data_IF_251747099561
#
_entry.id   IF_251747099561
#
_cell.length_a   1.000
_cell.length_b   1.000
_cell.length_c   1.000
_cell.angle_alpha   90.00
_cell.angle_beta   90.00
_cell.angle_gamma   90.00
#
_symmetry.space_group_name_H-M   'P 1'
#
loop_
_entity.id
_entity.type
_entity.pdbx_description
1 polymer ?
#
# COMPACT_ATOMS: atom_id res chain seq x y z
N UNK A 1 15.81 9.07 -22.91
CA UNK A 1 16.05 10.27 -21.49
C UNK A 1 15.40 9.37 -19.57
N UNK A 2 16.88 9.37 -19.45
CA UNK A 2 16.62 7.99 -17.87
C UNK A 2 15.32 8.74 -17.35
N UNK A 3 15.05 9.90 -17.16
CA UNK A 3 13.99 10.35 -16.18
C UNK A 3 12.47 9.73 -17.34
N UNK A 4 12.46 9.78 -18.38
CA UNK A 4 10.95 8.73 -19.06
C UNK A 4 11.46 7.84 -18.79
N UNK A 5 12.41 7.15 -18.89
CA UNK A 5 12.55 5.43 -18.25
C UNK A 5 12.09 5.15 -16.43
N UNK A 6 12.23 5.86 -15.67
CA UNK A 6 12.30 6.07 -14.21
C UNK A 6 11.01 6.40 -14.27
N UNK A 7 10.22 6.98 -14.99
CA UNK A 7 8.59 6.71 -14.82
C UNK A 7 8.04 5.94 -15.12
N UNK A 8 8.20 5.50 -16.13
CA UNK A 8 7.18 3.70 -17.19
C UNK A 8 7.73 2.89 -16.01
N UNK A 9 9.22 2.93 -15.82
CA UNK A 9 9.47 1.43 -14.51
C UNK A 9 8.88 1.74 -12.98
N UNK A 10 8.10 2.69 -13.16
CA UNK A 10 7.61 3.01 -11.73
C UNK A 10 6.58 2.04 -11.47
N UNK A 11 5.52 1.56 -12.35
CA UNK A 11 4.84 0.82 -12.31
C UNK A 11 5.03 -0.79 -11.80
N UNK A 12 6.56 -1.30 -12.68
CA UNK A 12 7.22 -2.59 -12.46
C UNK A 12 7.52 -2.29 -10.57
N UNK A 13 8.32 -1.11 -10.44
CA UNK A 13 8.48 -1.42 -9.00
C UNK A 13 7.23 -1.54 -7.77
N UNK A 14 6.13 -1.31 -7.92
CA UNK A 14 4.96 -1.26 -7.09
C UNK A 14 4.36 -2.69 -7.46
N UNK A 15 5.15 -3.80 -8.02
CA UNK A 15 4.53 -4.84 -8.71
C UNK A 15 4.85 -5.54 -7.21
N UNK A 16 3.74 -6.93 -6.58
CA UNK A 16 4.26 -7.67 -5.74
C UNK A 16 3.11 -8.80 -6.26
N UNK A 17 3.97 -10.08 -6.76
CA UNK A 17 3.40 -10.86 -7.17
C UNK A 17 2.35 -10.94 -8.70
N UNK A 18 1.37 -10.80 -8.34
CA UNK A 18 0.13 -10.13 -9.34
C UNK A 18 -0.58 -9.00 -8.61
N UNK A 19 0.09 -8.49 -7.93
CA UNK A 19 -0.46 -7.86 -7.46
C UNK A 19 0.03 -5.93 -7.95
N UNK A 20 -0.10 -5.02 -8.07
CA UNK A 20 0.07 -3.37 -7.93
C UNK A 20 -0.18 -3.15 -6.44
N UNK A 21 0.70 -2.76 -5.72
CA UNK A 21 0.28 -1.94 -4.43
C UNK A 21 -0.41 -1.08 -4.36
N UNK A 22 -1.45 -0.62 -3.92
CA UNK A 22 -2.46 0.12 -4.21
C UNK A 22 -1.79 1.35 -2.46
N UNK A 23 -2.06 2.84 -3.66
CA UNK A 23 -1.89 3.95 -2.56
C UNK A 23 -2.76 4.89 -3.37
N UNK A 24 -3.79 5.84 -2.51
CA UNK A 24 -4.58 6.98 -2.98
C UNK A 24 -5.49 6.05 -4.07
N UNK A 25 -5.86 7.06 -4.81
CA UNK A 25 -7.39 6.42 -5.84
C UNK A 25 -6.29 5.16 -6.97
N UNK A 26 -5.65 4.21 -6.97
CA UNK A 26 -5.72 3.22 -7.53
C UNK A 26 -6.28 2.28 -6.38
N UNK A 27 -5.97 0.98 -7.74
CA UNK A 27 -7.13 -0.36 -7.29
C UNK A 27 -5.64 -1.36 -7.81
N UNK A 28 -6.24 -2.25 -6.66
CA UNK A 28 -5.41 -3.61 -6.79
C UNK A 28 -6.02 -4.75 -7.90
N UNK A 29 -4.96 -5.46 -8.56
CA UNK A 29 -4.90 -6.29 -9.98
C UNK A 29 -5.37 -5.65 -10.98
N UNK A 30 -5.06 -3.80 -11.41
CA UNK A 30 -5.52 -3.51 -12.57
C UNK A 30 -4.00 -3.77 -13.29
N UNK A 31 -3.99 -4.74 -14.23
CA UNK A 31 -3.15 -4.78 -15.42
C UNK A 31 -2.60 -2.96 -16.11
N UNK A 32 -1.43 -2.48 -16.01
CA UNK A 32 -1.36 -1.68 -16.78
C UNK A 32 -2.02 -1.19 -18.37
N UNK A 33 -2.36 -0.11 -18.61
CA UNK A 33 -2.13 0.11 -20.12
C UNK A 33 -1.11 -0.68 -21.45
N UNK A 34 -1.23 -2.05 -21.45
CA UNK A 34 -0.41 -2.85 -22.25
C UNK A 34 -0.01 -2.32 -23.37
N UNK A 35 -1.09 -0.98 -24.03
CA UNK A 35 -1.28 -0.75 -25.14
C UNK A 35 0.46 0.92 -25.09
N UNK A 36 0.55 1.00 -23.72
CA UNK A 36 1.36 2.16 -23.42
C UNK A 36 2.41 1.32 -22.86
N UNK A 37 2.44 0.47 -22.02
CA UNK A 37 3.53 0.10 -21.28
C UNK A 37 4.33 -1.39 -22.02
N UNK A 38 4.00 -1.63 -23.17
CA UNK A 38 5.10 -2.60 -23.77
C UNK A 38 6.04 -1.89 -25.10
N UNK A 39 4.90 -0.96 -25.57
CA UNK A 39 6.37 -0.47 -26.28
C UNK A 39 7.23 0.38 -26.21
N UNK A 40 7.03 0.83 -24.53
CA UNK A 40 7.77 1.49 -23.60
C UNK A 40 9.26 0.77 -23.26
N UNK A 41 8.51 -0.84 -23.25
CA UNK A 41 9.18 -1.87 -22.45
C UNK A 41 10.56 -2.04 -23.58
N UNK A 42 9.90 -2.15 -25.13
CA UNK A 42 10.91 -1.93 -26.00
C UNK A 42 11.93 -1.03 -26.38
N UNK A 43 11.15 0.11 -26.71
CA UNK A 43 11.61 0.97 -26.54
C UNK A 43 12.72 1.71 -25.54
N UNK A 44 12.64 1.57 -23.90
CA UNK A 44 13.78 1.46 -23.15
C UNK A 44 14.61 0.46 -22.67
N UNK A 45 14.42 -0.60 -23.33
CA UNK A 45 14.64 -2.26 -23.21
C UNK A 45 14.77 -2.38 -22.12
N UNK A 46 13.51 -2.36 -21.51
CA UNK A 46 13.01 -2.35 -20.16
C UNK A 46 12.56 -4.13 -20.38
N UNK A 47 12.98 -5.30 -19.62
CA UNK A 47 12.24 -6.63 -19.08
C UNK A 47 11.58 -6.58 -18.52
N UNK A 48 11.55 -5.59 -17.05
CA UNK A 48 10.31 -5.55 -16.46
C UNK A 48 9.27 -5.16 -16.72
N UNK A 49 9.30 -3.78 -17.55
CA UNK A 49 7.87 -3.83 -18.72
C UNK A 49 7.68 -4.55 -19.55
N UNK A 50 8.15 -5.74 -20.27
CA UNK A 50 8.11 -6.56 -21.06
C UNK A 50 7.42 -7.73 -20.61
N UNK A 51 7.85 -8.10 -19.46
CA UNK A 51 7.07 -8.88 -18.17
C UNK A 51 5.44 -8.82 -18.33
N UNK A 52 5.00 -7.75 -18.22
CA UNK A 52 3.54 -7.73 -18.37
C UNK A 52 2.89 -8.26 -19.47
N UNK A 53 3.54 -8.46 -20.74
CA UNK A 53 2.76 -9.05 -21.95
C UNK A 53 3.10 -10.85 -21.85
N UNK A 54 4.14 -11.02 -21.10
CA UNK A 54 4.06 -12.34 -20.76
C UNK A 54 3.13 -13.48 -20.50
N UNK A 55 2.54 -13.95 -21.04
CA UNK A 55 1.37 -15.02 -21.40
C UNK A 55 0.15 -14.19 -21.32
N UNK A 56 -0.15 -12.86 -21.62
CA UNK A 56 -1.55 -12.31 -21.88
C UNK A 56 -1.39 -12.44 -23.66
N UNK A 57 -3.03 -13.17 -23.59
CA UNK A 57 -3.72 -13.22 -24.69
C UNK A 57 -4.38 -11.51 -24.98
N UNK A 58 -3.37 -11.00 -26.11
CA UNK A 58 -4.07 -9.72 -26.36
C UNK A 58 -5.37 -10.16 -27.35
N UNK A 59 -6.94 -9.97 -26.23
CA UNK A 59 -7.70 -10.22 -26.74
C UNK A 59 -8.44 -9.00 -27.31
N UNK A 60 -8.77 -9.22 -28.70
CA UNK A 60 -9.90 -8.01 -29.22
C UNK A 60 -10.98 -7.62 -28.67
N UNK A 61 -11.36 -7.01 -27.43
CA UNK A 61 -12.66 -6.80 -27.34
C UNK A 61 -13.70 -6.24 -27.94
N UNK A 62 -14.68 -6.68 -27.98
CA UNK A 62 -16.39 -6.58 -28.76
C UNK A 62 -16.91 -5.19 -28.21
N UNK A 63 -16.35 -4.38 -27.46
CA UNK A 63 -16.90 -2.87 -27.25
C UNK A 63 -16.24 -1.84 -27.67
N UNK A 64 -16.68 -0.67 -28.22
CA UNK A 64 -16.25 0.58 -28.75
C UNK A 64 -16.18 1.20 -27.33
N UNK A 65 -14.89 1.88 -26.97
CA UNK A 65 -14.50 2.87 -26.02
C UNK A 65 -12.98 3.03 -26.21
N UNK A 66 -12.34 3.06 -25.02
CA UNK A 66 -10.99 2.87 -24.71
C UNK A 66 -10.32 1.89 -24.96
N UNK A 67 -10.98 1.03 -24.79
CA UNK A 67 -10.20 -0.70 -24.90
C UNK A 67 -10.32 -1.12 -26.62
N UNK A 68 -10.97 -0.34 -27.57
CA UNK A 68 -10.49 -0.41 -28.49
C UNK A 68 -9.35 0.23 -29.79
N UNK A 69 -9.23 1.39 -28.80
CA UNK A 69 -8.04 2.52 -29.13
C UNK A 69 -6.63 1.54 -28.37
N UNK A 70 -6.68 0.59 -27.02
CA UNK A 70 -5.26 0.04 -26.87
C UNK A 70 -5.33 -1.02 -27.81
N UNK A 71 -6.39 -2.12 -28.19
CA UNK A 71 -5.90 -2.71 -29.01
C UNK A 71 -5.44 -2.70 -30.53
N UNK A 72 -6.04 -1.56 -30.92
CA UNK A 72 -5.81 -0.79 -32.23
C UNK A 72 -4.30 -0.31 -32.16
N UNK A 73 -3.46 0.62 -31.30
CA UNK A 73 -2.70 1.00 -30.59
C UNK A 73 -1.29 -0.60 -30.96
N UNK A 74 -1.70 -1.73 -30.05
CA UNK A 74 -1.26 -3.05 -29.65
C UNK A 74 -0.73 -3.58 -31.19
N UNK A 75 -1.88 -3.64 -31.97
CA UNK A 75 -1.59 -3.91 -33.22
C UNK A 75 -0.85 -3.41 -33.92
N UNK A 76 0.21 -2.34 -33.92
CA UNK A 76 0.62 -1.33 -34.75
C UNK A 76 2.01 -1.48 -34.05
N UNK A 77 1.79 -1.12 -32.57
CA UNK A 77 3.35 -1.06 -31.55
C UNK A 77 3.88 -2.70 -30.96
N UNK A 78 2.96 -3.41 -30.94
CA UNK A 78 3.30 -4.70 -30.43
C UNK A 78 4.79 -4.54 -30.46
N UNK A 79 5.56 -4.83 -28.90
CA UNK A 79 6.84 -5.42 -29.69
C UNK A 79 7.18 -6.66 -30.13
N UNK A 80 8.29 -6.70 -30.74
CA UNK A 80 8.55 -7.72 -31.47
C UNK A 80 8.79 -9.11 -30.39
N UNK A 81 9.19 -8.77 -29.17
CA UNK A 81 9.67 -9.46 -28.28
C UNK A 81 9.14 -9.59 -26.73
N UNK A 82 8.63 -10.39 -26.09
CA UNK A 82 8.11 -9.88 -24.60
C UNK A 82 9.09 -11.27 -23.68
N UNK A 83 9.47 -10.50 -22.19
CA UNK A 83 10.13 -11.45 -21.55
C UNK A 83 10.34 -13.18 -21.72
N UNK A 84 11.08 -13.99 -21.75
CA UNK A 84 10.40 -15.40 -21.97
C UNK A 84 11.05 -16.06 -20.39
N UNK A 85 11.07 -15.17 -19.58
CA UNK A 85 11.40 -15.69 -18.52
C UNK A 85 10.90 -14.65 -17.11
N UNK A 86 10.01 -14.95 -16.22
CA UNK A 86 9.80 -14.12 -14.79
C UNK A 86 10.53 -13.39 -14.58
N UNK A 87 10.44 -11.65 -14.39
CA UNK A 87 11.68 -11.18 -14.22
C UNK A 87 11.65 -11.12 -12.53
N UNK A 88 12.48 -11.11 -12.16
CA UNK A 88 13.05 -10.92 -10.68
C UNK A 88 13.18 -9.39 -10.26
N UNK A 89 12.35 -8.76 -9.93
CA UNK A 89 12.57 -7.39 -8.86
C UNK A 89 13.49 -7.13 -7.77
N UNK A 90 13.96 -5.90 -8.10
CA UNK A 90 14.89 -5.74 -6.97
C UNK A 90 14.59 -6.02 -5.30
N UNK A 91 15.35 -6.26 -4.31
CA UNK A 91 14.63 -6.37 -3.35
C UNK A 91 14.40 -5.36 -2.49
N UNK A 92 14.52 -4.47 -2.85
CA UNK A 92 14.17 -2.65 -2.65
C UNK A 92 14.31 -2.20 -3.70
N UNK A 93 12.77 -1.32 -3.53
CA UNK A 93 12.91 -0.28 -4.31
C UNK A 93 12.26 1.19 -3.75
N UNK A 94 13.04 2.06 -3.68
CA UNK A 94 12.67 3.21 -2.77
C UNK A 94 11.89 4.28 -4.29
N UNK A 95 11.57 5.54 -3.74
CA UNK A 95 11.15 6.89 -4.22
C UNK A 95 11.50 8.14 -2.92
N UNK A 96 12.19 8.56 -3.12
CA UNK A 96 12.98 9.92 -2.73
C UNK A 96 11.33 10.51 -1.53
N UNK A 97 11.69 10.29 -0.29
CA UNK A 97 10.65 10.47 0.62
C UNK A 97 9.45 10.15 0.71
N UNK A 98 8.52 8.87 -0.07
CA UNK A 98 7.47 8.99 -1.05
C UNK A 98 7.41 7.32 -0.48
N UNK A 99 7.53 7.06 -0.58
CA UNK A 99 7.77 5.06 -0.71
C UNK A 99 8.67 4.42 -0.90
N UNK A 100 8.59 3.70 -0.23
CA UNK A 100 9.47 2.28 0.00
C UNK A 100 9.08 0.94 -0.19
N UNK A 101 9.36 0.41 -1.57
CA UNK A 101 8.94 -1.25 -1.34
C UNK A 101 10.33 -2.58 -0.98
N UNK A 102 10.18 -3.34 -0.06
CA UNK A 102 10.65 -4.25 0.28
C UNK A 102 9.88 -5.61 -0.13
N UNK A 103 11.08 -6.76 -0.55
CA UNK A 103 10.60 -8.09 -1.41
C UNK A 103 11.13 -8.85 -0.97
N UNK A 104 10.96 -10.10 -0.77
CA UNK A 104 11.37 -11.23 -0.45
C UNK A 104 10.82 -12.42 -1.27
N UNK A 105 11.18 -13.48 -0.99
CA UNK A 105 9.92 -14.42 -1.28
C UNK A 105 8.85 -15.06 0.10
N UNK A 106 8.97 -14.39 0.86
CA UNK A 106 7.98 -14.48 1.95
C UNK A 106 7.23 -13.34 1.98
N UNK A 107 7.74 -12.18 3.54
CA UNK A 107 7.42 -10.70 3.44
C UNK A 107 7.93 -10.31 1.92
N UNK A 108 6.64 -9.38 1.64
CA UNK A 108 7.09 -7.61 1.00
C UNK A 108 6.12 -6.77 1.73
N UNK A 109 6.71 -5.67 2.07
CA UNK A 109 6.38 -4.53 2.60
C UNK A 109 6.31 -3.61 1.89
N UNK A 110 5.89 -2.39 2.03
CA UNK A 110 5.51 -1.08 1.56
C UNK A 110 6.02 -0.21 3.03
N UNK A 111 6.05 0.80 2.65
CA UNK A 111 5.94 1.88 3.15
C UNK A 111 6.01 3.65 2.87
N UNK A 112 5.11 4.58 3.25
CA UNK A 112 4.87 5.45 2.50
C UNK A 112 5.23 6.77 3.36
N UNK A 113 5.48 7.84 2.63
CA UNK A 113 6.13 8.79 3.36
C UNK A 113 5.34 10.33 2.33
N UNK A 114 5.90 11.19 2.22
CA UNK A 114 5.31 12.25 1.83
C UNK A 114 4.38 13.17 2.59
N UNK A 115 3.81 13.76 1.18
CA UNK A 115 2.15 15.01 1.99
C UNK A 115 0.83 14.47 1.68
N UNK A 116 -0.02 15.09 2.13
CA UNK A 116 -1.30 14.97 1.72
C UNK A 116 -2.00 15.58 0.26
N UNK A 117 -1.41 16.79 0.73
CA UNK A 117 -1.81 17.67 -1.01
C UNK A 117 -1.39 16.92 -1.95
N UNK A 118 -1.76 15.55 -2.37
CA UNK A 118 -0.98 15.06 -3.93
C UNK A 118 -2.59 14.82 -5.23
N UNK A 119 -2.31 14.79 -5.87
CA UNK A 119 -3.01 14.45 -6.62
C UNK A 119 -3.55 13.15 -6.54
N UNK A 120 -5.35 12.81 -6.94
CA UNK A 120 -5.95 11.54 -6.26
C UNK A 120 -5.24 10.89 -5.14
N UNK A 121 -5.22 11.72 -3.53
CA UNK A 121 -4.25 10.73 -2.68
C UNK A 121 -5.40 10.72 -1.56
N UNK A 122 -4.65 10.18 -0.75
CA UNK A 122 -5.56 9.32 0.53
C UNK A 122 -4.60 10.33 1.55
N UNK A 123 -5.75 10.54 2.59
CA UNK A 123 -4.51 10.43 4.10
C UNK A 123 -4.10 9.64 4.90
N UNK A 124 -2.68 9.57 4.11
CA UNK A 124 -1.90 8.13 4.81
C UNK A 124 -0.84 8.13 4.88
N UNK A 125 -0.44 9.02 5.53
CA UNK A 125 1.19 9.12 5.22
C UNK A 125 1.75 8.20 6.39
N UNK A 126 2.76 7.11 6.36
CA UNK A 126 2.96 6.09 7.15
C UNK A 126 2.17 5.06 7.00
N UNK A 127 1.30 4.98 6.19
CA UNK A 127 1.03 3.69 5.59
C UNK A 127 1.85 3.07 5.45
N UNK A 128 1.03 1.51 5.32
CA UNK A 128 1.86 0.31 5.32
C UNK A 128 1.22 -0.62 4.80
N UNK A 129 1.44 -1.49 4.11
CA UNK A 129 1.39 -2.66 2.91
C UNK A 129 1.94 -4.01 3.49
N UNK A 130 1.39 -5.30 3.87
CA UNK A 130 1.99 -6.14 4.08
C UNK A 130 1.84 -7.89 3.28
N UNK A 131 2.58 -8.17 2.58
CA UNK A 131 2.26 -9.55 1.36
C UNK A 131 3.06 -10.81 2.35
N UNK A 132 2.80 -11.55 2.14
CA UNK A 132 3.05 -13.07 2.67
C UNK A 132 3.34 -14.05 1.14
N UNK A 133 4.54 -13.91 0.89
CA UNK A 133 4.62 -14.23 -0.50
C UNK A 133 3.76 -13.32 -1.76
N UNK A 134 2.85 -14.03 -2.43
CA UNK A 134 1.92 -13.06 -3.42
C UNK A 134 0.24 -13.06 -2.45
N UNK A 135 -0.16 -13.34 -1.39
CA UNK A 135 -1.06 -12.84 -0.41
C UNK A 135 -1.24 -11.83 0.00
N UNK A 136 -1.82 -11.19 0.27
CA UNK A 136 -2.19 -9.66 0.81
C UNK A 136 -2.45 -10.72 2.06
N UNK A 137 -1.35 -9.65 2.86
CA UNK A 137 -2.10 -9.87 4.76
C UNK A 137 -2.46 -8.26 4.75
N UNK A 138 -1.81 -6.75 4.85
CA UNK A 138 -2.18 -5.73 5.60
C UNK A 138 -2.37 -4.77 3.96
N UNK A 139 -3.50 -4.57 3.48
CA UNK A 139 -3.88 -3.59 2.38
C UNK A 139 -4.52 -2.13 2.52
N UNK A 140 -3.83 -1.38 1.23
CA UNK A 140 -4.42 -0.04 1.05
C UNK A 140 -6.05 -0.40 0.47
N UNK A 141 -6.94 0.04 0.69
CA UNK A 141 -8.36 -0.35 0.31
C UNK A 141 -8.22 -0.08 -1.36
N UNK A 142 -7.40 1.10 -2.20
CA UNK A 142 -7.98 1.68 -2.70
C UNK A 142 -8.88 2.51 -2.91
N UNK A 143 -9.37 2.94 -4.08
CA UNK A 143 -10.08 3.86 -4.74
C UNK A 143 -11.99 3.32 -4.22
N UNK A 144 -12.75 3.78 -4.18
CA UNK A 144 -14.34 3.66 -4.54
C UNK A 144 -14.77 4.10 -5.70
N UNK A 145 -16.03 3.88 -5.87
CA UNK A 145 -16.84 4.08 -7.06
C UNK A 145 -16.64 5.78 -6.62
N UNK A 146 -16.15 6.82 -7.67
CA UNK A 146 -16.18 8.15 -8.12
C UNK A 146 -17.51 8.64 -7.76
N UNK A 147 -18.02 9.21 -6.65
CA UNK A 147 -18.88 10.28 -6.60
C UNK A 147 -18.54 11.68 -6.70
N UNK A 148 -19.65 12.95 -6.72
CA UNK A 148 -19.56 14.43 -6.60
C UNK A 148 -18.50 14.88 -5.41
N UNK A 149 -18.39 14.01 -4.54
CA UNK A 149 -17.61 14.03 -2.92
C UNK A 149 -15.96 13.92 -3.32
N UNK A 150 -15.86 12.84 -4.38
CA UNK A 150 -14.28 12.86 -4.32
C UNK A 150 -13.57 14.15 -5.34
N UNK A 151 -14.50 15.19 -5.84
CA UNK A 151 -13.87 16.37 -6.41
C UNK A 151 -14.46 17.41 -5.53
N UNK A 152 -14.56 17.20 -4.65
CA UNK A 152 -15.17 18.17 -3.21
C UNK A 152 -14.70 18.28 -2.59
N UNK A 153 -14.39 19.63 -1.70
CA UNK A 153 -14.42 19.79 -0.32
C UNK A 153 -14.23 18.99 0.49
N UNK A 154 -15.05 17.88 0.56
CA UNK A 154 -15.92 16.80 1.03
C UNK A 154 -15.06 15.73 0.82
N UNK A 155 -13.87 15.28 0.26
CA UNK A 155 -13.57 14.64 -0.46
C UNK A 155 -13.14 13.28 0.93
N UNK A 156 -12.61 13.78 1.94
CA UNK A 156 -12.13 13.67 3.10
C UNK A 156 -12.76 13.16 4.35
N UNK A 157 -14.29 13.39 3.65
CA UNK A 157 -15.00 12.55 4.68
C UNK A 157 -15.78 11.30 4.08
N UNK A 158 -14.81 11.02 3.42
CA UNK A 158 -15.15 9.51 2.55
C UNK A 158 -14.11 8.53 3.41
N UNK A 159 -14.98 7.12 3.85
CA UNK A 159 -14.11 6.63 4.60
C UNK A 159 -12.67 5.86 4.15
N UNK A 160 -12.77 6.28 3.01
CA UNK A 160 -11.12 5.28 2.14
C UNK A 160 -10.04 6.43 1.79
N UNK A 161 -11.11 7.41 1.91
CA UNK A 161 -9.74 8.79 1.61
C UNK A 161 -9.42 9.36 2.72
N UNK A 162 -10.21 9.58 3.56
CA UNK A 162 -9.60 10.54 5.11
C UNK A 162 -8.60 9.23 5.71
N UNK A 163 -7.91 9.83 6.96
CA UNK A 163 -6.54 8.84 7.96
C UNK A 163 -6.91 7.93 8.28
N UNK A 164 -8.44 7.90 9.24
CA UNK A 164 -9.25 6.45 9.78
C UNK A 164 -9.16 5.28 8.56
N UNK A 165 -8.93 5.83 7.51
CA UNK A 165 -9.23 4.67 6.51
C UNK A 165 -7.61 3.92 6.41
N UNK A 166 -6.87 4.55 6.87
CA UNK A 166 -5.22 3.91 7.11
C UNK A 166 -5.19 3.60 7.73
N UNK A 167 -3.66 3.29 8.61
CA UNK A 167 -2.92 2.30 9.40
C UNK A 167 -2.05 3.18 10.04
N UNK A 168 -1.91 4.45 9.96
CA UNK A 168 -1.78 5.27 10.49
C UNK A 168 -2.23 5.81 12.01
N UNK A 169 -1.35 6.28 12.56
CA UNK A 169 -2.10 6.55 14.20
C UNK A 169 -3.37 7.44 13.97
N UNK A 170 -4.69 7.41 15.11
CA UNK A 170 -5.51 8.33 15.16
C UNK A 170 -5.48 8.82 16.48
N UNK A 171 -5.03 9.89 17.16
CA UNK A 171 -5.27 10.00 18.63
C UNK A 171 -6.82 10.87 19.47
N UNK A 172 -7.37 9.78 19.43
CA UNK A 172 -8.92 10.04 19.50
C UNK A 172 -9.47 10.10 18.85
N UNK A 173 -10.06 11.66 18.33
CA UNK A 173 -10.60 11.92 16.99
C UNK A 173 -9.83 12.49 16.30
N UNK A 174 -8.07 12.63 16.43
CA UNK A 174 -7.77 13.41 15.20
C UNK A 174 -6.67 12.53 14.48
N UNK A 175 -7.17 12.63 13.06
CA UNK A 175 -6.36 12.08 12.31
C UNK A 175 -5.72 13.06 11.51
N UNK A 176 -4.87 12.76 10.39
CA UNK A 176 -4.23 12.95 9.63
C UNK A 176 -5.26 14.46 8.55
N UNK A 177 -4.84 15.40 8.53
CA UNK A 177 -5.90 15.96 7.46
C UNK A 177 -4.97 16.28 6.06
N UNK A 178 -5.92 16.80 4.84
CA UNK A 178 -5.16 17.12 3.68
C UNK A 178 -4.43 18.31 4.12
N UNK A 179 -2.77 18.50 3.76
CA UNK A 179 -1.94 19.32 3.68
C UNK A 179 -0.37 19.30 3.11
N UNK A 180 0.31 20.39 3.28
CA UNK A 180 1.55 20.23 2.94
C UNK A 180 2.26 19.97 3.87
N UNK A 181 1.99 19.57 5.10
CA UNK A 181 3.62 18.95 6.26
C UNK A 181 3.05 17.41 5.63
N UNK A 182 4.58 17.30 6.21
CA UNK A 182 5.52 16.49 5.50
C UNK A 182 6.30 15.33 6.78
N UNK A 183 5.32 13.90 6.25
CA UNK A 183 6.00 12.64 6.52
C UNK A 183 7.54 12.15 6.01
N UNK A 184 8.76 12.46 6.79
CA UNK A 184 9.86 12.19 6.30
C UNK A 184 10.12 10.40 6.40
N UNK A 185 10.32 10.37 5.14
CA UNK A 185 10.71 8.73 5.15
C UNK A 185 12.48 8.67 4.70
N UNK A 186 13.01 8.10 5.77
CA UNK A 186 14.59 8.02 5.17
C UNK A 186 14.98 6.80 4.23
N UNK A 187 16.22 6.50 3.85
CA UNK A 187 16.53 5.84 2.51
C UNK A 187 16.62 4.65 3.92
N UNK A 188 16.06 3.58 3.59
CA UNK A 188 15.81 1.57 4.05
C UNK A 188 17.80 1.54 4.47
N UNK A 189 17.87 1.10 6.10
CA UNK A 189 19.19 1.05 6.12
C UNK A 189 19.61 -0.44 6.31
N UNK A 190 20.77 -1.14 6.19
CA UNK A 190 21.16 -2.48 6.36
C UNK A 190 21.46 -2.45 7.90
N UNK A 191 20.80 -3.53 8.40
CA UNK A 191 21.25 -4.24 9.58
C UNK A 191 21.46 -5.47 9.91
N UNK A 192 21.69 -6.00 11.20
CA UNK A 192 22.46 -7.90 11.13
C UNK A 192 21.14 -8.26 10.98
N UNK A 193 20.11 -7.87 11.12
CA UNK A 193 18.71 -8.71 11.37
C UNK A 193 17.78 -8.33 10.23
N UNK A 194 18.11 -7.47 9.30
CA UNK A 194 17.67 -7.30 7.77
C UNK A 194 17.46 -5.68 7.41
N UNK A 195 16.26 -5.57 7.28
CA UNK A 195 16.57 -3.29 6.91
C UNK A 195 15.57 -2.96 7.91
N UNK A 196 16.22 -1.55 8.10
CA UNK A 196 15.22 -0.59 8.58
C UNK A 196 15.04 0.48 8.22
N UNK A 197 13.58 1.16 8.22
CA UNK A 197 13.02 2.27 7.48
C UNK A 197 12.50 3.14 8.86
N UNK A 198 12.58 4.36 8.69
CA UNK A 198 12.00 5.25 9.61
C UNK A 198 11.47 6.24 9.13
N UNK A 199 9.68 6.81 9.53
CA UNK A 199 9.32 7.50 9.16
C UNK A 199 9.01 8.45 9.73
N UNK A 200 8.82 9.88 9.97
CA UNK A 200 9.15 10.72 10.97
C UNK A 200 7.38 11.53 10.78
N UNK A 201 6.24 11.35 11.19
CA UNK A 201 5.38 11.41 11.26
C UNK A 201 4.84 12.88 12.02
N UNK A 202 5.83 13.59 12.68
CA UNK A 202 5.26 14.26 14.02
C UNK A 202 4.63 15.25 13.55
N UNK A 203 4.79 16.38 12.51
CA UNK A 203 4.26 17.44 11.77
C UNK A 203 3.16 16.98 11.19
N UNK A 204 2.59 15.54 10.80
CA UNK A 204 1.47 15.91 9.96
C UNK A 204 -0.24 15.59 10.32
N UNK A 205 0.18 15.77 11.87
CA UNK A 205 -1.01 15.71 12.60
C UNK A 205 -1.45 17.08 12.86
N UNK A 206 -2.88 17.66 13.08
CA UNK A 206 -3.63 18.70 13.34
C UNK A 206 -2.80 19.24 14.59
N UNK A 207 -2.67 20.66 15.20
CA UNK A 207 -2.34 21.03 16.55
C UNK A 207 -3.19 20.35 17.59
N UNK A 208 -4.11 20.59 17.58
CA UNK A 208 -5.11 19.92 18.77
C UNK A 208 -4.76 18.35 18.65
N UNK A 209 -4.21 17.70 18.00
CA UNK A 209 -3.90 16.44 18.42
C UNK A 209 -3.22 16.30 19.53
N UNK A 210 -2.17 17.28 19.67
CA UNK A 210 -0.87 17.60 20.48
C UNK A 210 0.32 16.98 20.60
N UNK A 211 0.35 16.09 19.13
CA UNK A 211 2.13 15.18 18.61
C UNK A 211 2.94 15.98 18.39
N UNK A 212 3.95 16.27 19.91
CA UNK A 212 4.78 16.63 19.70
C UNK A 212 6.13 15.84 18.57
N UNK A 213 6.19 14.53 19.16
CA UNK A 213 7.07 13.72 18.03
C UNK A 213 5.91 12.40 18.17
N UNK A 214 6.42 12.01 16.70
CA UNK A 214 6.11 10.54 16.13
C UNK A 214 6.81 10.10 15.51
N UNK A 215 7.13 8.81 15.51
CA UNK A 215 8.17 8.34 14.58
C UNK A 215 7.46 6.50 14.10
N UNK A 216 7.66 5.89 13.45
CA UNK A 216 7.32 4.43 12.80
C UNK A 216 8.46 3.82 12.26
N UNK A 217 9.05 2.99 12.81
CA UNK A 217 10.03 2.53 12.38
C UNK A 217 9.72 1.07 12.10
N UNK A 218 9.82 0.57 10.78
CA UNK A 218 9.52 -0.73 10.26
C UNK A 218 11.28 -2.12 10.04
N UNK A 219 11.08 -2.64 11.02
CA UNK A 219 12.28 -3.40 11.10
C UNK A 219 11.97 -4.88 10.03
N UNK A 220 12.29 -5.26 9.13
CA UNK A 220 11.97 -5.77 7.78
C UNK A 220 12.82 -7.22 7.20
N UNK A 221 12.67 -8.23 7.48
CA UNK A 221 13.33 -9.59 7.30
C UNK A 221 12.41 -10.39 6.63
N UNK A 222 12.95 -11.41 5.77
CA UNK A 222 12.33 -11.93 4.97
C UNK A 222 11.03 -13.08 5.76
N UNK A 223 11.19 -13.20 7.18
CA UNK A 223 10.16 -14.42 7.61
C UNK A 223 9.29 -13.19 8.85
N UNK A 224 10.15 -11.96 9.40
CA UNK A 224 9.70 -11.49 10.31
C UNK A 224 9.49 -9.64 9.66
N UNK A 225 8.34 -9.04 10.32
CA UNK A 225 8.32 -7.70 9.73
C UNK A 225 7.31 -7.22 11.07
N UNK A 226 8.17 -6.34 11.99
CA UNK A 226 7.77 -4.95 13.01
C UNK A 226 7.63 -3.95 12.05
N UNK A 227 6.81 -3.17 13.08
CA UNK A 227 6.22 -2.18 13.35
C UNK A 227 6.04 -1.66 14.05
N UNK A 228 6.78 -0.30 14.30
CA UNK A 228 7.35 0.31 15.80
C UNK A 228 6.60 1.60 15.80
N UNK A 229 6.06 2.24 16.62
CA UNK A 229 5.49 3.22 16.91
C UNK A 229 6.15 3.67 18.16
N UNK A 230 6.73 4.90 18.18
CA UNK A 230 6.92 5.61 19.15
C UNK A 230 6.65 7.36 18.97
N UNK A 231 5.63 7.52 20.01
CA UNK A 231 5.10 9.04 20.23
C UNK A 231 5.31 9.68 21.13
N UNK A 232 5.03 11.45 21.50
CA UNK A 232 5.12 11.95 22.44
C UNK A 232 3.82 13.19 22.24
N UNK A 233 3.22 13.17 23.31
CA UNK A 233 2.02 13.93 23.22
C UNK A 233 1.95 15.17 23.74
N UNK A 234 1.16 16.01 24.29
CA UNK A 234 1.28 17.20 25.16
C UNK A 234 0.37 16.71 26.09
N UNK A 235 -0.85 15.99 25.87
CA UNK A 235 -1.78 15.79 26.76
C UNK A 235 -1.93 14.20 26.55
N UNK A 236 -2.22 13.35 27.53
CA UNK A 236 -2.42 11.69 27.43
C UNK A 236 -3.74 11.75 26.46
N UNK A 237 -3.83 10.76 25.24
CA UNK A 237 -4.32 10.42 24.36
C UNK A 237 -5.10 9.03 24.28
N UNK A 238 -5.99 8.06 23.72
CA UNK A 238 -5.58 6.89 23.21
C UNK A 238 -5.28 7.25 21.37
N UNK A 239 -4.27 5.92 21.19
CA UNK A 239 -3.91 6.15 19.66
C UNK A 239 -4.71 5.09 19.60
N UNK A 240 -5.43 4.94 18.29
CA UNK A 240 -6.40 3.63 17.64
C UNK A 240 -5.28 3.81 16.20
N UNK A 241 -5.69 2.27 15.86
CA UNK A 241 -4.77 1.61 14.87
C UNK A 241 -5.57 1.00 14.04
N UNK A 242 -6.17 1.51 12.72
CA UNK A 242 -7.13 0.71 11.53
C UNK A 242 -6.41 -0.29 10.54
N UNK A 243 -5.81 -1.41 11.12
CA UNK A 243 -5.49 -2.37 9.87
C UNK A 243 -6.62 -2.84 9.24
N UNK A 244 -6.40 -2.60 7.72
CA UNK A 244 -7.13 -3.38 6.60
C UNK A 244 -6.53 -5.07 5.87
N UNK A 245 -7.57 -5.67 5.99
CA UNK A 245 -7.09 -7.17 5.07
C UNK A 245 -7.82 -7.86 4.63
N UNK A 246 -7.51 -8.87 3.95
CA UNK A 246 -8.82 -9.79 3.07
C UNK A 246 -8.68 -10.57 3.89
N UNK A 247 -7.91 -10.89 4.63
CA UNK A 247 -8.28 -12.44 5.59
C UNK A 247 -9.25 -12.10 6.69
N UNK A 248 -9.51 -13.28 7.24
CA UNK A 248 -10.24 -13.23 8.36
C UNK A 248 -9.68 -13.36 9.65
N UNK A 249 -9.68 -12.67 10.34
CA UNK A 249 -8.98 -12.27 11.57
C UNK A 249 -9.33 -13.48 12.64
N UNK A 250 -8.63 -14.05 13.49
CA UNK A 250 -8.54 -15.08 14.42
C UNK A 250 -8.06 -14.83 15.41
N UNK A 251 -8.45 -14.45 16.52
CA UNK A 251 -8.02 -13.07 17.79
C UNK A 251 -7.46 -14.92 18.79
N UNK A 252 -6.01 -14.80 19.28
CA UNK A 252 -5.37 -15.82 19.90
C UNK A 252 -5.06 -14.64 21.55
N UNK A 253 -5.45 -14.81 21.95
CA UNK A 253 -4.98 -14.12 23.29
C UNK A 253 -4.11 -12.51 22.99
N UNK A 254 -2.83 -12.50 22.96
CA UNK A 254 -2.27 -11.16 22.52
C UNK A 254 -2.01 -10.97 21.13
N UNK A 255 -2.17 -12.25 19.75
CA UNK A 255 -1.93 -12.18 18.75
C UNK A 255 -3.36 -12.07 17.66
N UNK A 256 -3.14 -12.30 16.69
CA UNK A 256 -4.02 -12.26 15.44
C UNK A 256 -3.82 -12.96 14.46
N UNK A 257 -4.18 -14.06 14.33
CA UNK A 257 -4.14 -14.84 12.92
C UNK A 257 -4.77 -14.64 11.94
N UNK A 258 -3.60 -14.09 10.54
CA UNK A 258 -4.48 -13.77 9.27
C UNK A 258 -4.09 -14.91 8.14
N UNK A 259 -4.27 -15.46 7.87
CA UNK A 259 -3.89 -16.83 7.12
C UNK A 259 -2.93 -17.28 7.74
N UNK A 260 -1.72 -17.23 6.57
CA UNK A 260 -0.51 -17.97 7.29
C UNK A 260 0.68 -17.46 7.99
N UNK A 261 -0.38 -16.17 8.80
CA UNK A 261 0.71 -14.41 9.23
C UNK A 261 -0.01 -14.30 10.47
N UNK A 262 1.11 -14.72 11.56
CA UNK A 262 0.58 -14.24 12.97
C UNK A 262 1.37 -13.01 13.10
N UNK A 263 0.44 -11.65 13.40
CA UNK A 263 0.39 -10.51 14.07
C UNK A 263 0.34 -10.39 15.80
N UNK A 264 1.68 -10.36 16.22
CA UNK A 264 1.74 -10.24 17.61
C UNK A 264 1.65 -9.02 18.29
N UNK A 265 0.93 -8.92 19.25
CA UNK A 265 0.59 -6.72 19.65
C UNK A 265 1.73 -7.01 21.13
N UNK A 266 2.52 -6.08 20.97
CA UNK A 266 3.35 -5.34 22.30
C UNK A 266 3.11 -3.78 22.50
N UNK A 267 2.81 -3.68 23.67
CA UNK A 267 2.28 -2.31 24.47
C UNK A 267 1.17 -2.04 23.57
N UNK A 268 0.17 -2.70 22.71
CA UNK A 268 -1.40 -2.06 21.96
C UNK A 268 -2.38 -3.52 22.48
N UNK A 269 -3.46 -2.99 22.40
CA UNK A 269 -4.61 -3.99 22.81
C UNK A 269 -5.38 -4.26 21.24
N UNK A 270 -5.90 -5.23 21.16
CA UNK A 270 -6.87 -5.45 19.92
C UNK A 270 -8.23 -4.88 20.33
N UNK A 271 -8.71 -4.00 19.93
CA UNK A 271 -10.45 -3.52 20.36
C UNK A 271 -11.56 -3.92 19.61
N UNK A 272 -11.25 -4.72 18.38
CA UNK A 272 -12.12 -5.34 17.31
C UNK A 272 -11.97 -5.57 16.07
N UNK A 273 -12.98 -5.80 15.46
CA UNK A 273 -13.07 -5.93 13.76
C UNK A 273 -14.70 -5.62 13.35
N UNK A 274 -14.29 -4.46 12.24
CA UNK A 274 -15.75 -4.23 11.28
C UNK A 274 -15.49 -4.64 9.99
N UNK A 275 -16.46 -5.25 9.70
CA UNK A 275 -16.46 -5.41 8.13
C UNK A 275 -16.59 -3.86 7.25
N UNK A 276 -15.94 -3.87 5.85
CA UNK A 276 -16.02 -2.72 6.10
C UNK A 276 -16.68 -2.89 4.17
N UNK A 277 -17.63 -1.68 3.68
CA UNK A 277 -18.23 -1.76 2.29
C UNK A 277 -17.60 -2.45 1.46
N UNK A 278 -18.20 -3.13 0.17
CA UNK A 278 -17.67 -3.48 -0.99
C UNK A 278 -16.95 -2.39 -1.68
N UNK A 279 -15.82 -1.87 -1.98
CA UNK A 279 -15.41 -1.13 -2.96
C UNK A 279 -15.65 -1.33 -4.36
N UNK A 280 -16.92 -0.72 -4.97
CA UNK A 280 -17.09 -0.94 -6.50
C UNK A 280 -16.77 -0.05 -7.31
N UNK A 281 -15.91 -0.82 -8.07
CA UNK A 281 -14.56 0.17 -8.84
C UNK A 281 -14.59 0.92 -10.33
N UNK A 282 -16.08 0.38 -10.81
CA UNK A 282 -16.95 1.12 -11.97
C UNK A 282 -18.34 1.31 -12.44
N UNK A 283 -18.65 1.13 -13.27
CA UNK A 283 -20.23 0.93 -13.73
C UNK A 283 -20.59 -0.44 -13.34
N UNK A 284 -19.50 -1.18 -14.03
CA UNK A 284 -19.49 -2.84 -14.26
C UNK A 284 -19.77 -3.45 -12.75
N UNK A 285 -19.56 -2.64 -11.82
CA UNK A 285 -19.89 -2.64 -10.09
C UNK A 285 -18.82 -4.28 -9.71
N UNK A 286 -17.46 -4.31 -10.66
CA UNK A 286 -16.34 -5.22 -10.23
C UNK A 286 -15.89 -4.78 -8.56
N UNK A 287 -15.82 -5.81 -8.10
CA UNK A 287 -15.18 -5.49 -7.03
C UNK A 287 -13.74 -5.28 -6.70
N UNK A 288 -13.56 -4.27 -6.08
CA UNK A 288 -11.85 -4.16 -5.92
C UNK A 288 -10.87 -5.47 -5.64
N UNK A 289 -11.56 -5.86 -4.62
CA UNK A 289 -10.99 -7.17 -3.88
C UNK A 289 -12.15 -8.44 -4.12
N UNK A 290 -11.34 -9.13 -3.95
CA UNK A 290 -12.00 -10.43 -4.78
C UNK A 290 -12.90 -11.00 -3.37
N UNK A 291 -11.85 -10.94 -1.79
CA UNK A 291 -12.95 -11.28 -0.80
C UNK A 291 -12.91 -10.15 -0.50
N UNK A 292 -14.17 -9.89 0.70
CA UNK A 292 -14.46 -8.56 1.66
C UNK A 292 -13.20 -7.99 2.61
N UNK A 293 -13.23 -6.76 2.81
CA UNK A 293 -12.17 -6.59 3.66
C UNK A 293 -12.91 -6.42 4.43
N UNK A 294 -11.73 -6.42 6.08
CA UNK A 294 -11.88 -6.39 7.33
C UNK A 294 -11.06 -5.18 7.95
N UNK A 295 -11.84 -4.44 8.34
CA UNK A 295 -10.93 -3.37 9.10
C UNK A 295 -10.96 -4.44 10.74
N UNK A 296 -9.43 -4.45 10.96
CA UNK A 296 -8.74 -4.89 12.78
C UNK A 296 -8.34 -3.45 13.36
N UNK A 297 -9.10 -2.79 14.57
CA UNK A 297 -9.09 -1.77 15.07
C UNK A 297 -8.08 -2.11 16.66
N UNK A 298 -7.30 -1.69 16.50
CA UNK A 298 -6.12 -1.58 17.61
C UNK A 298 -6.03 -0.72 18.37
N UNK A 299 -5.80 -0.78 19.66
CA UNK A 299 -5.65 1.06 20.72
C UNK A 299 -4.63 0.83 21.41
N UNK A 300 -4.20 1.75 22.00
CA UNK A 300 -3.76 2.07 23.21
C UNK A 300 -3.59 2.93 23.52
N UNK A 301 -3.06 3.02 25.20
CA UNK A 301 -2.55 3.92 25.74
C UNK A 301 -1.25 4.54 25.96
N UNK A 302 -0.61 3.27 25.69
CA UNK A 302 1.24 3.40 25.66
C UNK A 302 1.33 4.47 24.79
N UNK A 303 2.55 4.98 25.03
CA UNK A 303 3.23 6.12 23.92
C UNK A 303 4.19 5.57 23.18
N UNK A 304 4.32 4.27 23.23
CA UNK A 304 5.35 2.94 22.35
C UNK A 304 4.49 1.50 22.47
N UNK A 305 4.46 1.31 21.25
CA UNK A 305 3.98 -0.40 20.92
C UNK A 305 4.63 -1.03 19.52
N UNK A 306 4.38 -2.38 19.64
CA UNK A 306 4.83 -2.97 18.42
C UNK A 306 3.57 -4.00 18.03
N UNK A 307 3.55 -3.68 16.63
CA UNK A 307 3.00 -5.03 15.48
C UNK A 307 3.93 -5.57 15.20
N UNK A 308 3.83 -7.01 15.31
CA UNK A 308 5.03 -8.10 14.87
C UNK A 308 4.54 -9.11 14.12
N UNK A 309 4.57 -9.07 12.53
CA UNK A 309 4.28 -10.38 11.95
C UNK A 309 5.11 -11.25 11.72
N UNK A 310 4.69 -12.32 12.06
CA UNK A 310 5.72 -13.67 11.50
C UNK A 310 5.24 -14.38 10.74
N UNK A 311 5.55 -15.15 9.63
CA UNK A 311 5.50 -16.37 9.19
C UNK A 311 5.02 -17.40 9.46
N UNK A 312 4.24 -18.23 9.36
CA UNK A 312 4.32 -19.33 10.28
C UNK A 312 4.51 -20.67 9.62
N UNK A 313 5.41 -21.25 10.43
CA UNK A 313 6.37 -22.63 10.29
C UNK A 313 7.28 -22.63 10.95
N UNK A 314 7.00 -23.02 12.04
CA UNK A 314 8.07 -24.03 12.92
C UNK A 314 8.60 -25.39 11.85
N UNK A 315 9.87 -25.54 11.41
CA UNK A 315 10.00 -26.54 10.97
C UNK A 315 10.18 -27.72 11.71
#
# INVERSE_FOLDING_TARGET
>A
EPKTRAIFEFITKLRIGNDQVSFGDSQPHQLPLLSLVLPCGERFRSPALLDYGRDQVLHIQSWCGDELCETLALLFDAPAEFSPEPVTLPAVSTFHDRLSVLRSAHFSATLKGGYNKEPHNHNDLGHFTLYNGTKPVIVDTGSGLYTKLNFSSLRYTIWYTRGSGHNAPVFDEYEQPEGTERAVLGDPEVTPEGMRLVCDLSNVYPAEAGVRSLKRVMLYSEKRVVIEDSFELSAPRTAYINLITAETPVVEGCAIRLGDTLLTLDGIEFSGTEALPDLLHDRSRKRAWASPLTRIVLKTANTHYKMIFTTGGAE
#
